data_IF_126430333217
#
_entry.id   IF_126430333217
#
_cell.length_a   1.000
_cell.length_b   1.000
_cell.length_c   1.000
_cell.angle_alpha   90.00
_cell.angle_beta   90.00
_cell.angle_gamma   90.00
#
_symmetry.space_group_name_H-M   'P 1'
#
loop_
_entity.id
_entity.type
_entity.pdbx_description
1 polymer ?
#
# COMPACT_ATOMS: atom_id res chain seq x y z
N UNK A 1 10.45 0.48 18.04
CA UNK A 1 10.22 -0.49 17.09
C UNK A 1 8.84 -1.27 17.46
N UNK A 2 7.70 -1.26 16.67
CA UNK A 2 6.59 -2.06 17.13
C UNK A 2 6.53 -3.43 15.85
N UNK A 3 7.34 -4.67 16.44
CA UNK A 3 7.22 -5.59 15.47
C UNK A 3 5.92 -6.33 14.73
N UNK A 4 6.55 -6.71 13.91
CA UNK A 4 5.32 -7.19 12.57
C UNK A 4 4.68 -7.88 12.88
N UNK A 5 2.86 -7.90 13.35
CA UNK A 5 2.10 -8.53 14.33
C UNK A 5 0.72 -8.67 13.93
N UNK A 6 0.21 -9.13 14.46
CA UNK A 6 -1.40 -8.88 13.94
C UNK A 6 -1.38 -7.76 14.82
N UNK A 7 -2.33 -6.55 13.91
CA UNK A 7 -2.48 -5.05 14.35
C UNK A 7 -3.21 -5.09 15.51
N UNK A 8 -2.35 -4.43 16.14
CA UNK A 8 -3.08 -4.00 17.94
C UNK A 8 -2.68 -2.38 17.59
N UNK A 9 -4.04 -1.73 17.57
CA UNK A 9 -4.35 -0.68 17.65
C UNK A 9 -3.46 0.72 18.74
N UNK A 10 -4.14 -0.20 19.72
CA UNK A 10 -3.71 0.62 21.33
C UNK A 10 -2.14 0.97 21.18
N UNK A 11 -1.47 -0.12 20.92
CA UNK A 11 0.45 -0.44 20.73
C UNK A 11 0.70 0.37 19.55
N UNK A 12 0.19 0.69 18.62
CA UNK A 12 0.50 1.81 17.43
C UNK A 12 0.64 3.11 18.51
N UNK A 13 -1.05 2.84 18.87
CA UNK A 13 -0.99 4.59 19.34
C UNK A 13 -0.35 5.04 20.08
N UNK A 14 0.08 3.62 21.59
CA UNK A 14 1.14 4.36 22.67
C UNK A 14 2.62 4.60 21.94
N UNK A 15 2.83 4.04 20.95
CA UNK A 15 4.19 3.86 20.80
C UNK A 15 4.31 5.60 19.86
N UNK A 16 3.45 5.62 19.00
CA UNK A 16 3.92 6.77 18.02
C UNK A 16 3.30 8.14 18.93
N UNK A 17 2.78 8.03 20.13
CA UNK A 17 2.77 9.35 21.12
C UNK A 17 3.68 9.18 22.27
N UNK A 18 4.49 8.31 22.49
CA UNK A 18 5.71 8.29 22.85
C UNK A 18 7.38 8.69 21.73
N UNK A 19 6.93 8.65 20.53
CA UNK A 19 8.09 9.42 19.99
C UNK A 19 8.56 10.82 20.55
N UNK A 20 9.62 11.04 20.04
CA UNK A 20 10.21 12.39 20.84
C UNK A 20 11.41 12.54 19.42
N UNK A 21 10.76 13.72 18.55
CA UNK A 21 11.51 14.25 17.34
C UNK A 21 12.97 13.91 17.49
N UNK A 22 14.10 13.38 17.00
CA UNK A 22 15.44 13.66 17.73
C UNK A 22 16.43 13.29 16.27
N UNK A 23 17.18 14.09 15.61
CA UNK A 23 18.18 13.64 14.69
C UNK A 23 17.68 14.09 13.54
N UNK A 24 18.25 13.51 12.26
CA UNK A 24 17.85 13.81 10.96
C UNK A 24 16.93 12.95 10.55
N UNK A 25 16.55 12.86 9.10
CA UNK A 25 15.94 11.92 8.58
C UNK A 25 16.44 11.01 7.60
N UNK A 26 16.65 10.11 8.19
CA UNK A 26 17.19 8.72 7.09
C UNK A 26 16.75 7.99 6.21
N UNK A 27 15.84 8.40 5.47
CA UNK A 27 14.90 7.85 4.31
C UNK A 27 15.16 6.60 4.25
N UNK A 28 16.61 6.72 3.20
CA UNK A 28 16.80 5.14 2.45
C UNK A 28 17.48 4.11 3.47
N UNK A 29 17.56 4.67 5.08
CA UNK A 29 18.56 3.51 6.35
C UNK A 29 16.30 3.08 6.56
N UNK A 30 15.85 3.63 7.01
CA UNK A 30 14.84 3.06 7.36
C UNK A 30 14.20 2.13 6.23
N UNK A 31 14.28 2.38 4.93
CA UNK A 31 13.66 1.98 3.69
C UNK A 31 13.93 0.79 3.85
N UNK A 32 15.77 0.13 3.77
CA UNK A 32 16.27 -0.64 3.90
C UNK A 32 15.90 -1.50 5.37
N UNK A 33 15.53 -1.29 5.92
CA UNK A 33 15.56 -2.00 7.54
C UNK A 33 13.96 -2.72 7.33
N UNK A 34 13.38 -1.62 6.76
CA UNK A 34 11.98 -2.74 6.54
C UNK A 34 12.19 -3.53 5.69
N UNK A 35 13.52 -3.66 4.87
CA UNK A 35 13.13 -4.97 3.87
C UNK A 35 13.81 -5.82 4.72
N UNK A 36 13.95 -5.85 5.64
CA UNK A 36 14.82 -7.34 6.88
C UNK A 36 13.17 -7.65 7.51
N UNK A 37 12.79 -7.12 8.20
CA UNK A 37 11.21 -6.89 8.27
C UNK A 37 10.57 -7.63 7.64
N UNK A 38 10.30 -7.26 6.66
CA UNK A 38 9.53 -8.16 5.72
C UNK A 38 10.10 -9.17 5.02
N UNK A 39 11.55 -9.69 5.52
CA UNK A 39 11.89 -10.91 4.48
C UNK A 39 11.54 -12.45 5.23
N UNK A 40 11.15 -12.03 6.87
CA UNK A 40 10.52 -13.63 7.46
C UNK A 40 9.06 -13.46 7.30
N UNK A 41 8.68 -12.12 6.70
CA UNK A 41 7.54 -12.10 6.27
C UNK A 41 6.36 -12.76 4.82
N UNK A 42 7.79 -13.37 3.80
CA UNK A 42 8.15 -13.78 2.74
C UNK A 42 7.87 -12.52 1.74
N UNK A 43 7.54 -11.15 2.57
CA UNK A 43 7.48 -9.82 1.80
C UNK A 43 6.57 -9.08 2.24
N UNK A 44 6.11 -7.98 1.28
CA UNK A 44 4.72 -7.24 1.77
C UNK A 44 4.66 -5.73 1.34
N UNK A 45 4.41 -4.76 1.53
CA UNK A 45 3.74 -3.71 1.88
C UNK A 45 4.16 -2.38 2.70
N UNK A 46 5.52 -1.71 2.06
CA UNK A 46 5.33 -0.54 3.58
C UNK A 46 4.79 0.47 3.16
N UNK A 47 4.36 1.62 3.75
CA UNK A 47 3.92 3.11 3.80
C UNK A 47 5.12 3.69 4.46
N UNK A 48 5.40 4.57 3.62
CA UNK A 48 6.60 5.45 4.07
C UNK A 48 5.52 6.85 3.96
N UNK A 49 5.96 7.15 5.36
CA UNK A 49 5.53 8.77 5.76
C UNK A 49 6.93 9.85 6.20
N UNK A 50 6.48 11.21 5.39
CA UNK A 50 7.82 11.69 5.38
C UNK A 50 7.36 13.00 5.28
N UNK A 51 7.98 14.25 6.00
CA UNK A 51 7.94 15.51 6.55
C UNK A 51 8.97 16.00 5.77
N UNK A 52 10.09 15.60 5.24
CA UNK A 52 11.35 15.91 5.03
C UNK A 52 11.78 15.24 4.17
N UNK A 53 13.17 15.89 3.71
CA UNK A 53 14.16 15.45 2.93
C UNK A 53 14.91 14.39 3.54
N UNK A 54 15.72 13.49 2.84
CA UNK A 54 17.20 12.55 3.11
C UNK A 54 18.01 13.37 3.69
N UNK A 55 18.48 13.75 4.91
CA UNK A 55 19.52 14.26 5.44
C UNK A 55 20.50 13.70 6.31
N UNK A 56 20.61 12.32 6.20
CA UNK A 56 21.82 11.08 6.93
C UNK A 56 22.61 11.03 5.67
N UNK A 57 22.76 11.31 4.60
CA UNK A 57 23.88 11.21 3.27
C UNK A 57 23.26 9.65 2.98
N UNK A 58 22.01 9.39 2.87
CA UNK A 58 21.02 8.06 1.78
C UNK A 58 20.95 9.06 0.72
N UNK A 59 20.71 8.22 0.17
CA UNK A 59 19.98 8.00 -1.54
C UNK A 59 18.37 7.33 -1.81
N UNK A 60 17.69 7.80 -2.50
CA UNK A 60 16.86 6.99 -3.34
C UNK A 60 16.81 5.85 -4.16
N UNK A 61 18.37 6.04 -5.05
CA UNK A 61 18.27 5.10 -5.71
C UNK A 61 19.20 3.92 -5.04
N UNK A 62 20.76 4.40 -3.88
CA UNK A 62 20.86 3.15 -3.13
C UNK A 62 19.57 2.49 -2.24
N UNK A 63 18.64 2.77 -2.26
CA UNK A 63 17.66 2.17 -1.62
C UNK A 63 17.23 1.24 -2.32
N UNK A 64 16.81 1.66 -3.39
CA UNK A 64 16.27 1.15 -4.62
C UNK A 64 17.22 -0.08 -4.94
N UNK A 65 18.09 0.01 -4.89
CA UNK A 65 19.17 -1.10 -5.58
C UNK A 65 19.27 -1.83 -4.06
N UNK A 66 19.46 -1.86 -3.02
CA UNK A 66 19.60 -2.68 -1.97
C UNK A 66 18.16 -3.84 -1.89
N UNK A 67 16.73 -3.17 -2.30
CA UNK A 67 15.59 -3.20 -1.99
C UNK A 67 15.85 -4.65 -3.11
N UNK A 68 16.26 -4.46 -4.49
CA UNK A 68 16.06 -5.03 -5.78
C UNK A 68 17.05 -6.29 -5.16
N UNK A 69 18.39 -5.80 -4.59
CA UNK A 69 19.15 -7.24 -4.22
C UNK A 69 18.46 -8.36 -3.34
N UNK A 70 17.56 -7.40 -2.59
CA UNK A 70 17.55 -8.69 -1.35
C UNK A 70 16.63 -9.56 -1.71
N UNK A 71 15.94 -9.80 -3.08
CA UNK A 71 14.49 -10.66 -3.09
C UNK A 71 13.65 -10.59 -2.99
N UNK A 72 13.83 -9.26 -1.99
CA UNK A 72 12.15 -9.66 -1.37
C UNK A 72 11.10 -8.82 -1.92
N UNK A 73 10.19 -9.73 -1.86
CA UNK A 73 8.82 -8.71 -2.78
C UNK A 73 8.41 -7.95 -2.26
N UNK A 74 8.79 -6.67 -2.40
CA UNK A 74 8.48 -5.39 -1.27
C UNK A 74 7.60 -4.08 -2.07
N UNK A 75 6.64 -4.12 -1.78
CA UNK A 75 5.84 -2.46 -2.57
C UNK A 75 6.23 -1.52 -1.44
N UNK A 76 6.77 -0.36 -2.06
CA UNK A 76 7.07 0.67 -0.89
C UNK A 76 5.63 1.88 -2.35
N UNK A 77 4.82 2.16 -0.65
CA UNK A 77 3.71 3.17 -1.14
C UNK A 77 4.72 4.72 -0.19
N UNK A 78 4.92 5.98 -0.63
CA UNK A 78 5.39 7.16 -0.33
C UNK A 78 4.24 8.03 -0.16
N UNK A 79 4.72 8.69 1.37
CA UNK A 79 3.31 9.88 1.17
C UNK A 79 4.20 10.86 1.67
N UNK A 80 4.43 11.91 0.76
CA UNK A 80 5.38 13.03 1.24
C UNK A 80 4.52 14.05 1.79
N UNK A 81 4.23 14.74 3.12
CA UNK A 81 3.13 15.33 3.52
C UNK A 81 4.23 16.97 3.90
N UNK A 82 3.92 17.85 3.20
CA UNK A 82 4.03 19.49 2.86
C UNK A 82 5.79 19.60 2.69
N UNK A 83 5.93 18.76 1.75
CA UNK A 83 7.56 18.46 0.88
C UNK A 83 6.86 19.68 -0.07
N UNK A 84 8.25 20.42 -0.37
CA UNK A 84 7.69 21.94 -1.22
C UNK A 84 9.07 21.74 -2.34
N UNK A 85 9.76 20.51 -2.49
CA UNK A 85 10.68 20.16 -3.54
C UNK A 85 10.35 19.51 -4.38
N UNK A 86 9.92 19.61 -5.51
CA UNK A 86 9.69 18.75 -6.85
C UNK A 86 10.70 18.18 -7.21
N UNK A 87 11.85 18.03 -6.94
CA UNK A 87 13.16 17.36 -6.85
C UNK A 87 12.91 16.14 -6.12
N UNK A 88 12.62 16.23 -4.82
CA UNK A 88 12.30 15.37 -3.89
C UNK A 88 11.54 14.56 -4.34
N UNK A 89 9.97 15.35 -4.79
CA UNK A 89 9.15 14.69 -5.02
C UNK A 89 9.41 13.48 -5.84
N UNK A 90 9.94 14.14 -7.06
CA UNK A 90 10.20 13.35 -8.32
C UNK A 90 11.06 11.92 -7.87
N UNK A 91 12.03 12.25 -7.08
CA UNK A 91 13.09 10.77 -6.76
C UNK A 91 12.29 10.12 -6.12
N UNK A 92 11.56 10.60 -4.82
CA UNK A 92 10.10 9.65 -4.18
C UNK A 92 9.84 9.01 -4.86
N UNK A 93 8.97 9.59 -5.75
CA UNK A 93 8.14 9.16 -6.29
C UNK A 93 8.98 7.63 -7.54
N UNK A 94 10.15 8.17 -8.37
CA UNK A 94 10.89 7.03 -9.03
C UNK A 94 11.36 5.76 -7.90
N UNK A 95 11.16 6.41 -7.01
CA UNK A 95 11.84 4.98 -6.02
C UNK A 95 10.46 4.24 -5.47
N UNK A 96 9.70 5.17 -5.05
CA UNK A 96 8.51 4.34 -5.21
C UNK A 96 7.87 3.41 -6.32
N UNK A 97 7.95 4.13 -7.55
CA UNK A 97 7.41 3.24 -9.01
C UNK A 97 8.37 1.86 -9.00
N UNK A 98 9.90 2.03 -8.14
CA UNK A 98 10.39 1.18 -8.99
C UNK A 98 10.23 -0.35 -8.28
N UNK A 99 9.20 -0.07 -6.88
CA UNK A 99 8.69 -1.32 -6.26
C UNK A 99 7.88 -2.02 -6.97
N UNK A 100 6.86 -1.02 -7.65
CA UNK A 100 5.12 -1.35 -7.97
C UNK A 100 4.76 -0.45 -7.49
N UNK A 101 4.82 0.78 -6.34
CA UNK A 101 4.38 1.38 -5.42
C UNK A 101 3.72 2.56 -6.00
N UNK A 102 3.59 3.75 -5.80
CA UNK A 102 3.56 5.27 -5.60
C UNK A 102 3.40 5.93 -4.81
N UNK A 103 3.83 7.05 -5.07
CA UNK A 103 3.78 8.64 -4.28
C UNK A 103 2.48 9.65 -4.12
N UNK A 104 2.36 9.66 -3.13
CA UNK A 104 1.07 10.52 -2.68
C UNK A 104 1.91 11.91 -1.97
N UNK A 105 1.04 12.81 -2.43
CA UNK A 105 1.52 14.21 -1.93
C UNK A 105 -0.12 14.73 -1.04
N UNK A 106 0.45 14.93 0.10
CA UNK A 106 -0.69 15.54 1.13
C UNK A 106 0.01 16.75 1.61
N UNK A 107 -1.01 18.22 1.58
CA UNK A 107 -0.44 19.48 2.08
C UNK A 107 -0.94 19.53 3.56
N UNK A 108 -1.86 18.84 3.85
CA UNK A 108 -2.95 18.74 5.01
C UNK A 108 -3.46 17.77 5.92
N UNK A 109 -3.48 17.67 7.27
CA UNK A 109 -3.95 16.25 7.75
C UNK A 109 -4.56 15.59 7.70
N UNK A 110 -6.26 16.20 6.47
CA UNK A 110 -6.97 15.40 5.37
C UNK A 110 -6.80 14.96 4.68
N UNK A 111 -5.89 15.11 4.20
CA UNK A 111 -5.10 14.30 2.76
C UNK A 111 -4.11 13.45 3.15
N UNK A 112 -3.50 14.22 4.27
CA UNK A 112 -2.14 12.90 4.75
C UNK A 112 -3.37 11.54 4.87
N UNK A 113 -4.24 11.66 5.96
CA UNK A 113 -4.86 10.68 6.08
C UNK A 113 -5.81 9.95 5.16
N UNK A 114 -6.23 10.54 3.86
CA UNK A 114 -6.66 10.02 2.17
C UNK A 114 -5.59 9.47 2.04
N UNK A 115 -4.43 10.21 1.72
CA UNK A 115 -3.20 9.27 1.38
C UNK A 115 -2.58 8.15 1.53
N UNK A 116 -2.82 7.80 2.95
CA UNK A 116 -2.42 6.74 3.52
C UNK A 116 -3.15 5.96 3.59
N UNK A 117 -4.31 6.27 3.59
CA UNK A 117 -5.93 4.80 3.13
C UNK A 117 -6.02 4.69 1.55
N UNK A 118 -5.13 5.62 0.73
CA UNK A 118 -4.91 5.06 -0.65
C UNK A 118 -3.82 4.36 -0.78
N UNK A 119 -2.69 4.87 0.05
CA UNK A 119 -1.47 3.68 -0.11
C UNK A 119 -1.44 2.31 0.26
N UNK A 120 -2.58 1.74 1.35
CA UNK A 120 -3.02 0.69 1.80
C UNK A 120 -3.85 -0.02 1.14
N UNK A 121 -4.60 0.58 0.18
CA UNK A 121 -5.34 0.03 -0.86
C UNK A 121 -4.76 -0.70 -2.01
N UNK A 122 -3.30 -0.74 -1.77
CA UNK A 122 -2.49 -0.96 -3.56
C UNK A 122 -2.74 -2.66 -3.35
N UNK A 123 -2.40 -3.50 -2.47
CA UNK A 123 -2.81 -4.86 -2.24
C UNK A 123 -3.07 -5.50 -0.92
N UNK A 124 -4.65 -5.46 -1.74
CA UNK A 124 -5.58 -6.16 -0.44
C UNK A 124 -6.03 -7.07 -1.25
N UNK A 125 -6.37 -8.47 -0.31
CA UNK A 125 -6.07 -9.51 -0.96
C UNK A 125 -7.92 -10.07 -1.37
N UNK A 126 -8.42 -10.36 -2.11
CA UNK A 126 -9.28 -10.42 -2.53
C UNK A 126 -9.84 -11.98 -2.73
N UNK A 127 -10.87 -12.37 -2.90
CA UNK A 127 -11.49 -13.84 -3.39
C UNK A 127 -12.79 -13.48 -4.25
N UNK A 128 -12.69 -14.61 -5.46
CA UNK A 128 -13.48 -14.41 -5.94
C UNK A 128 -14.26 -15.85 -6.01
N UNK A 129 -15.56 -15.85 -5.76
CA UNK A 129 -16.87 -17.16 -5.66
C UNK A 129 -17.65 -17.02 -7.45
N UNK A 130 -17.93 -18.03 -7.40
CA UNK A 130 -18.83 -18.29 -8.33
C UNK A 130 -20.20 -18.10 -8.01
N UNK A 131 -21.85 -18.33 -8.53
CA UNK A 131 -22.64 -18.54 -8.19
C UNK A 131 -22.75 -19.61 -7.44
N UNK A 132 -22.32 -20.68 -7.20
CA UNK A 132 -22.50 -21.65 -6.44
C UNK A 132 -21.83 -21.56 -4.89
N UNK A 133 -20.91 -20.38 -4.58
CA UNK A 133 -20.23 -20.36 -3.85
C UNK A 133 -18.72 -21.14 -3.76
N UNK A 134 -18.44 -21.66 -5.14
CA UNK A 134 -17.51 -22.05 -4.80
C UNK A 134 -16.03 -20.60 -5.02
N UNK A 135 -15.04 -21.39 -4.75
CA UNK A 135 -13.66 -20.12 -4.73
C UNK A 135 -13.30 -20.67 -6.05
N UNK A 136 -13.48 -19.99 -6.80
CA UNK A 136 -12.72 -19.17 -8.24
C UNK A 136 -11.69 -18.77 -8.51
N UNK A 137 -11.31 -17.81 -7.85
CA UNK A 137 -9.70 -17.10 -7.93
C UNK A 137 -9.72 -16.46 -6.49
N UNK A 138 -8.17 -16.14 -6.40
CA UNK A 138 -7.92 -14.98 -5.20
C UNK A 138 -6.44 -14.35 -5.82
N UNK A 139 -6.52 -13.32 -5.16
CA UNK A 139 -5.69 -12.74 -5.19
C UNK A 139 -5.45 -10.90 -4.83
N UNK A 140 -4.89 -9.95 -5.47
CA UNK A 140 -4.62 -8.65 -4.78
C UNK A 140 -5.02 -7.48 -5.70
N UNK A 141 -5.55 -6.53 -5.08
CA UNK A 141 -5.96 -5.17 -5.70
C UNK A 141 -4.89 -4.95 -6.44
N UNK A 142 -4.99 -4.02 -7.91
CA UNK A 142 -3.81 -3.51 -8.80
C UNK A 142 -3.10 -4.69 -9.50
N UNK A 143 -3.69 -5.59 -9.52
CA UNK A 143 -2.95 -6.67 -10.34
C UNK A 143 -3.68 -6.91 -11.39
N UNK A 144 -2.99 -7.19 -12.75
CA UNK A 144 -3.57 -7.45 -14.08
C UNK A 144 -4.86 -7.88 -14.12
N UNK A 145 -5.81 -7.20 -15.10
CA UNK A 145 -6.81 -7.82 -15.45
C UNK A 145 -6.75 -9.37 -15.70
N UNK A 146 -7.62 -10.23 -14.96
CA UNK A 146 -7.95 -11.63 -15.27
C UNK A 146 -9.34 -11.99 -16.21
N UNK A 147 -9.18 -13.50 -16.62
CA UNK A 147 -9.89 -13.56 -17.32
C UNK A 147 -11.31 -14.94 -16.66
N UNK A 148 -12.25 -14.97 -16.37
CA UNK A 148 -13.05 -15.07 -16.13
C UNK A 148 -14.25 -15.80 -17.23
N UNK A 149 -14.60 -17.04 -16.90
CA UNK A 149 -15.94 -17.42 -17.84
C UNK A 149 -16.52 -16.24 -17.53
N UNK A 150 -17.98 -16.27 -18.79
CA UNK A 150 -19.06 -15.95 -18.61
C UNK A 150 -20.17 -16.00 -17.54
N UNK A 151 -20.74 -15.48 -16.52
CA UNK A 151 -21.14 -15.76 -15.78
C UNK A 151 -21.50 -14.90 -14.16
N UNK A 152 -21.95 -15.01 -12.96
CA UNK A 152 -22.27 -14.66 -12.04
C UNK A 152 -21.33 -15.00 -11.28
N UNK A 153 -20.45 -14.10 -10.53
CA UNK A 153 -19.47 -14.07 -9.26
C UNK A 153 -19.83 -13.26 -8.31
N UNK A 154 -19.35 -13.24 -7.32
CA UNK A 154 -19.55 -12.48 -6.21
C UNK A 154 -17.74 -12.22 -5.41
N UNK A 155 -17.78 -11.19 -5.59
CA UNK A 155 -15.82 -10.45 -4.87
C UNK A 155 -16.14 -10.36 -3.45
N UNK A 156 -15.28 -10.59 -2.58
CA UNK A 156 -15.00 -10.29 -1.34
C UNK A 156 -13.52 -9.82 -1.33
N UNK A 157 -13.43 -8.69 -0.53
CA UNK A 157 -12.13 -8.01 -0.01
C UNK A 157 -12.70 -7.49 1.41
N UNK A 158 -11.27 -7.92 1.89
CA UNK A 158 -11.05 -7.65 3.39
C UNK A 158 -10.10 -5.97 3.41
N UNK A 159 -10.32 -5.35 3.46
CA UNK A 159 -10.01 -3.92 3.75
C UNK A 159 -9.87 -3.57 4.96
N UNK A 160 -9.06 -3.53 5.17
CA UNK A 160 -8.16 -3.30 7.17
C UNK A 160 -8.92 -3.65 7.78
N UNK A 161 -9.88 -5.03 8.09
CA UNK A 161 -11.02 -5.47 8.64
C UNK A 161 -12.35 -4.78 8.56
N UNK A 162 -12.70 -3.75 7.32
CA UNK A 162 -13.68 -3.80 6.72
C UNK A 162 -14.10 -5.11 5.83
N UNK A 163 -15.39 -5.73 5.75
CA UNK A 163 -15.22 -7.05 4.47
C UNK A 163 -16.22 -6.54 4.02
N UNK A 164 -15.85 -6.02 2.32
CA UNK A 164 -16.51 -5.76 1.30
C UNK A 164 -16.71 -6.59 0.42
N UNK A 165 -18.45 -6.61 -0.41
CA UNK A 165 -18.86 -7.91 -0.83
C UNK A 165 -19.37 -6.79 -1.97
N UNK A 166 -18.94 -7.28 -3.17
CA UNK A 166 -19.68 -7.08 -4.24
C UNK A 166 -20.19 -7.83 -5.86
N UNK A 167 -21.40 -7.88 -6.08
CA UNK A 167 -21.85 -8.90 -6.99
C UNK A 167 -21.72 -8.48 -8.33
N UNK A 168 -20.72 -9.28 -9.31
CA UNK A 168 -20.37 -9.17 -11.22
C UNK A 168 -20.66 -10.17 -11.96
N UNK A 169 -21.31 -9.39 -13.01
CA UNK A 169 -21.27 -10.28 -14.18
C UNK A 169 -20.26 -10.17 -15.17
N UNK A 170 -20.05 -11.13 -15.41
CA UNK A 170 -18.87 -11.27 -16.80
C UNK A 170 -19.84 -11.82 -18.07
N UNK A 171 -19.86 -10.52 -18.96
CA UNK A 171 -19.82 -10.79 -19.68
C UNK A 171 -19.07 -11.26 -21.06
N UNK A 172 -19.62 -12.35 -22.23
CA UNK A 172 -18.31 -12.89 -22.99
C UNK A 172 -17.99 -11.82 -23.80
N UNK A 173 -16.32 -11.62 -24.27
CA UNK A 173 -15.53 -10.35 -24.88
C UNK A 173 -15.57 -9.05 -24.15
N UNK A 174 -16.50 -9.06 -22.96
CA UNK A 174 -16.57 -7.83 -22.71
C UNK A 174 -15.79 -7.51 -21.15
N UNK A 175 -15.39 -6.35 -20.77
CA UNK A 175 -14.22 -6.54 -19.45
C UNK A 175 -15.21 -5.71 -18.37
N UNK A 176 -15.08 -5.95 -17.11
CA UNK A 176 -15.47 -5.46 -15.85
C UNK A 176 -15.04 -4.79 -15.53
N UNK A 177 -15.27 -3.96 -14.79
CA UNK A 177 -14.17 -3.33 -13.75
C UNK A 177 -14.44 -2.71 -12.57
N UNK A 178 -13.73 -3.05 -11.27
CA UNK A 178 -14.36 -2.83 -10.03
C UNK A 178 -13.26 -2.00 -9.33
N UNK A 179 -13.89 -1.05 -8.88
CA UNK A 179 -12.87 0.29 -8.20
C UNK A 179 -13.08 0.12 -7.03
N UNK A 180 -11.95 0.12 -5.70
CA UNK A 180 -11.85 0.60 -4.80
C UNK A 180 -11.82 2.01 -4.28
N UNK A 181 -12.78 2.52 -3.17
CA UNK A 181 -12.48 4.36 -2.89
C UNK A 181 -12.64 4.43 -1.32
N UNK A 182 -12.53 5.20 -1.57
CA UNK A 182 -12.13 6.14 -0.16
C UNK A 182 -13.39 6.78 0.33
N UNK A 183 -14.35 6.75 1.02
CA UNK A 183 -15.43 7.43 1.33
C UNK A 183 -15.62 7.91 2.70
N UNK A 184 -15.13 8.97 2.99
CA UNK A 184 -15.09 9.32 4.47
C UNK A 184 -14.53 8.54 5.27
N UNK A 185 -14.55 7.66 6.51
CA UNK A 185 -13.63 6.62 6.95
C UNK A 185 -13.92 5.42 6.29
N UNK A 186 -14.66 4.92 5.54
CA UNK A 186 -15.05 3.61 4.67
C UNK A 186 -14.37 3.32 3.69
N UNK A 187 -14.29 2.10 3.02
CA UNK A 187 -14.01 1.99 1.94
C UNK A 187 -15.24 1.51 1.02
N UNK A 188 -15.55 1.99 -0.08
CA UNK A 188 -16.69 0.99 -0.60
C UNK A 188 -16.38 1.01 -2.27
N UNK A 189 -16.77 -0.08 -2.99
CA UNK A 189 -16.89 -1.07 -3.72
C UNK A 189 -17.72 -0.10 -5.30
N UNK A 190 -17.04 0.33 -6.60
CA UNK A 190 -17.77 0.98 -7.25
C UNK A 190 -16.95 0.24 -8.63
N UNK A 191 -18.31 0.04 -9.58
CA UNK A 191 -18.29 -0.05 -11.05
C UNK A 191 -17.96 1.12 -12.04
#
# INVERSE_FOLDING_TARGET
VVPIAKLVREMIMATATALKPRGGTPLSRSIVKSVGDLKAAGGGSVILITDGEESCKGSAKAAAKEIKASGVKLTLNIVGFTLTSETVENELGTLAGSTGGRYYAAQDGAELARAVKLAALQRLPYDVFDAAGALVYSGQTSELSRELLPGNYRIHIDAAGQQLEESLTIVANETSSIYLRVEGDRFAIRR
#
